data_IF_488810865787
#
_entry.id   IF_488810865787
#
_cell.length_a   1.000
_cell.length_b   1.000
_cell.length_c   1.000
_cell.angle_alpha   90.00
_cell.angle_beta   90.00
_cell.angle_gamma   90.00
#
_symmetry.space_group_name_H-M   'P 1'
#
loop_
_entity.id
_entity.type
_entity.pdbx_description
1 polymer ?
#
# COMPACT_ATOMS: atom_id res chain seq x y z
N UNK A 1 21.37 -68.20 -10.36
CA UNK A 1 20.98 -66.62 -10.34
C UNK A 1 20.13 -66.55 -11.88
N UNK A 2 19.02 -65.73 -11.83
CA UNK A 2 18.04 -65.94 -13.56
C UNK A 2 18.45 -64.51 -13.92
N UNK A 3 18.89 -64.60 -14.96
CA UNK A 3 19.71 -63.72 -15.92
C UNK A 3 18.54 -62.27 -16.08
N UNK A 4 17.21 -62.47 -15.96
CA UNK A 4 16.16 -61.45 -16.30
C UNK A 4 16.16 -60.64 -15.15
N UNK A 5 16.68 -61.27 -13.85
CA UNK A 5 16.22 -60.16 -12.59
C UNK A 5 17.13 -59.40 -12.11
N UNK A 6 18.63 -59.73 -13.14
CA UNK A 6 19.58 -59.06 -13.02
C UNK A 6 19.28 -57.59 -13.49
N UNK A 7 18.97 -57.99 -15.26
CA UNK A 7 18.40 -56.87 -16.03
C UNK A 7 17.72 -55.84 -15.12
N UNK A 8 16.75 -56.59 -14.83
CA UNK A 8 15.89 -55.36 -14.03
C UNK A 8 16.12 -54.85 -13.05
N UNK A 9 17.31 -55.35 -12.04
CA UNK A 9 18.03 -54.49 -11.54
C UNK A 9 18.85 -53.58 -11.18
N UNK A 10 19.32 -53.51 -12.54
CA UNK A 10 20.34 -52.65 -13.13
C UNK A 10 19.60 -51.65 -13.69
N UNK A 11 18.58 -51.67 -14.39
CA UNK A 11 17.34 -50.43 -15.03
C UNK A 11 17.15 -50.08 -13.36
N UNK A 12 16.68 -51.20 -12.75
CA UNK A 12 15.74 -50.30 -11.59
C UNK A 12 17.27 -48.77 -10.85
N UNK A 13 18.16 -49.48 -10.79
CA UNK A 13 19.37 -48.78 -10.16
C UNK A 13 19.47 -47.52 -11.16
N UNK A 14 19.70 -47.30 -12.72
CA UNK A 14 19.76 -46.59 -13.20
C UNK A 14 19.02 -45.69 -13.52
N UNK A 15 17.41 -45.63 -12.99
CA UNK A 15 16.23 -44.91 -13.05
C UNK A 15 16.37 -44.48 -12.14
N UNK A 16 17.27 -44.93 -10.67
CA UNK A 16 17.07 -44.60 -9.46
C UNK A 16 18.04 -43.29 -9.35
N UNK A 17 19.61 -43.73 -9.87
CA UNK A 17 20.61 -42.83 -10.01
C UNK A 17 20.43 -41.26 -10.92
N UNK A 18 19.35 -41.57 -11.96
CA UNK A 18 18.83 -40.27 -12.71
C UNK A 18 17.81 -39.50 -11.96
N UNK A 19 17.16 -39.96 -11.29
CA UNK A 19 16.13 -39.38 -10.56
C UNK A 19 17.15 -38.99 -9.42
N UNK A 20 17.90 -39.33 -8.65
CA UNK A 20 18.33 -38.43 -7.45
C UNK A 20 19.29 -37.56 -8.10
N UNK A 21 20.25 -38.06 -9.27
CA UNK A 21 21.07 -36.90 -9.88
C UNK A 21 19.82 -35.55 -9.88
N UNK A 22 18.55 -35.95 -10.83
CA UNK A 22 17.78 -34.97 -10.90
C UNK A 22 17.45 -34.03 -10.07
N UNK A 23 17.12 -34.31 -8.45
CA UNK A 23 16.89 -34.07 -7.53
C UNK A 23 17.94 -33.09 -6.93
N UNK A 24 19.14 -34.25 -6.76
CA UNK A 24 20.19 -33.02 -6.42
C UNK A 24 20.40 -31.94 -7.59
N UNK A 25 20.28 -31.98 -8.61
CA UNK A 25 20.54 -30.52 -9.34
C UNK A 25 19.33 -29.30 -9.51
N UNK A 26 18.09 -30.22 -9.09
CA UNK A 26 16.90 -28.90 -8.82
C UNK A 26 17.12 -28.22 -7.06
N UNK A 27 17.49 -28.96 -6.71
CA UNK A 27 17.90 -28.65 -5.24
C UNK A 27 19.14 -27.40 -5.22
N UNK A 28 19.95 -27.68 -6.14
CA UNK A 28 21.31 -26.85 -6.38
C UNK A 28 20.91 -25.97 -7.08
N UNK A 29 20.04 -25.53 -7.72
CA UNK A 29 19.17 -24.73 -8.43
C UNK A 29 18.63 -23.94 -7.05
N UNK A 30 17.47 -24.19 -7.11
CA UNK A 30 16.68 -23.61 -5.77
C UNK A 30 17.37 -22.78 -5.38
N UNK A 31 18.53 -23.27 -4.11
CA UNK A 31 19.74 -22.50 -3.36
C UNK A 31 20.13 -21.55 -4.08
N UNK A 32 20.75 -22.02 -5.00
CA UNK A 32 21.01 -20.58 -5.99
C UNK A 32 20.33 -19.55 -6.18
N UNK A 33 19.48 -19.92 -6.81
CA UNK A 33 18.09 -18.91 -6.36
C UNK A 33 17.84 -18.11 -5.36
N UNK A 34 17.66 -19.07 -4.11
CA UNK A 34 17.18 -18.40 -2.90
C UNK A 34 18.28 -17.42 -2.41
N UNK A 35 19.36 -17.66 -2.80
CA UNK A 35 20.72 -16.73 -2.25
C UNK A 35 20.78 -15.39 -2.89
N UNK A 36 20.36 -15.40 -4.31
CA UNK A 36 20.11 -14.33 -5.41
C UNK A 36 19.12 -13.32 -4.89
N UNK A 37 18.17 -13.94 -4.52
CA UNK A 37 16.57 -13.43 -4.12
C UNK A 37 17.25 -12.75 -2.40
N UNK A 38 17.65 -13.71 -1.82
CA UNK A 38 18.12 -12.94 -0.14
C UNK A 38 19.34 -12.06 -0.16
N UNK A 39 20.55 -11.88 -1.41
CA UNK A 39 21.41 -10.80 -1.77
C UNK A 39 20.09 -9.68 -1.92
N UNK A 40 19.70 -9.70 -3.07
CA UNK A 40 18.29 -8.41 -3.52
C UNK A 40 17.67 -7.74 -2.25
N UNK A 41 17.66 -8.64 -1.19
CA UNK A 41 16.01 -8.24 0.03
C UNK A 41 17.73 -7.28 0.78
N UNK A 42 19.16 -8.23 0.91
CA UNK A 42 19.70 -7.18 1.77
C UNK A 42 19.52 -6.13 1.32
N UNK A 43 20.11 -5.55 0.22
CA UNK A 43 20.42 -4.71 -0.89
C UNK A 43 19.21 -3.63 -0.84
N UNK A 44 17.67 -4.10 -0.83
CA UNK A 44 16.78 -2.88 -0.62
C UNK A 44 16.71 -2.82 1.01
N UNK A 45 16.77 -3.53 2.10
CA UNK A 45 16.90 -3.27 3.34
C UNK A 45 17.86 -2.23 3.63
N UNK A 46 19.33 -2.59 3.02
CA UNK A 46 20.25 -1.59 2.66
C UNK A 46 19.89 0.35 2.55
N UNK A 47 18.72 -0.07 1.22
CA UNK A 47 18.57 1.45 0.65
C UNK A 47 17.58 2.03 1.60
N UNK A 48 16.57 0.85 2.51
CA UNK A 48 15.43 1.53 2.93
C UNK A 48 15.96 2.18 4.09
N UNK A 49 17.24 1.73 4.74
CA UNK A 49 17.84 2.27 5.69
C UNK A 49 18.51 3.62 5.65
N UNK A 50 19.21 3.71 4.58
CA UNK A 50 20.00 4.55 3.95
C UNK A 50 18.73 6.09 3.63
N UNK A 51 17.80 5.63 3.78
CA UNK A 51 16.41 6.43 2.98
C UNK A 51 15.77 7.15 4.30
N UNK A 52 15.54 6.40 5.15
CA UNK A 52 15.00 6.76 6.66
C UNK A 52 15.96 8.16 7.25
N UNK A 53 17.02 7.60 7.44
CA UNK A 53 18.29 8.49 7.27
C UNK A 53 18.10 9.89 7.13
N UNK A 54 18.03 9.94 6.04
CA UNK A 54 18.31 11.16 5.00
C UNK A 54 16.75 12.00 5.15
N UNK A 55 15.81 10.94 5.29
CA UNK A 55 14.70 11.84 5.91
C UNK A 55 14.48 12.87 7.16
N UNK A 56 15.55 12.30 8.25
CA UNK A 56 15.41 13.09 9.60
C UNK A 56 16.62 14.27 9.99
N UNK A 57 17.18 14.42 9.11
CA UNK A 57 18.20 15.75 8.73
C UNK A 57 17.54 16.69 8.41
N UNK A 58 16.99 16.21 7.25
CA UNK A 58 16.14 17.68 6.73
C UNK A 58 15.38 19.02 7.41
N UNK A 59 14.83 18.45 9.00
CA UNK A 59 13.79 19.05 9.84
C UNK A 59 14.80 20.08 10.53
N UNK A 60 15.61 20.37 10.29
CA UNK A 60 16.57 21.30 11.18
C UNK A 60 17.29 22.29 10.56
N UNK A 61 16.55 23.24 10.15
CA UNK A 61 16.88 24.61 9.13
C UNK A 61 15.94 25.36 9.40
N UNK A 62 16.35 26.95 9.98
CA UNK A 62 16.03 28.43 10.21
C UNK A 62 14.70 28.70 10.30
N UNK A 63 14.35 28.92 11.67
CA UNK A 63 13.23 29.95 12.22
C UNK A 63 14.66 31.11 13.13
N UNK A 64 15.47 31.64 12.15
CA UNK A 64 16.06 33.13 12.39
C UNK A 64 15.46 34.28 13.08
N UNK A 65 15.18 34.17 14.34
CA UNK A 65 15.30 35.58 15.00
C UNK A 65 14.75 36.96 14.19
N UNK A 66 13.69 37.49 14.03
CA UNK A 66 13.33 38.84 13.56
C UNK A 66 13.06 39.80 14.62
N UNK A 67 13.34 40.58 15.36
CA UNK A 67 13.21 41.62 16.58
C UNK A 67 12.44 42.60 15.85
N UNK A 68 11.23 43.19 16.68
CA UNK A 68 10.80 44.13 16.80
C UNK A 68 10.91 45.81 16.15
N UNK A 69 10.13 46.38 16.02
CA UNK A 69 9.98 47.51 15.95
C UNK A 69 9.25 48.49 14.90
N UNK A 70 7.92 48.91 14.36
CA UNK A 70 7.67 49.92 14.62
C UNK A 70 6.13 50.33 14.05
N UNK A 71 5.42 51.41 14.71
CA UNK A 71 4.44 51.93 15.06
C UNK A 71 3.51 51.99 13.74
N UNK A 72 2.28 51.94 13.47
CA UNK A 72 1.47 51.92 12.63
C UNK A 72 -0.03 51.80 12.97
N UNK A 73 -0.73 52.74 14.06
CA UNK A 73 -2.18 53.24 14.36
C UNK A 73 -2.87 53.20 12.76
N UNK A 74 -4.39 52.18 12.95
CA UNK A 74 -5.19 52.71 12.29
C UNK A 74 -6.46 51.67 12.50
N UNK A 75 -7.09 51.92 14.14
CA UNK A 75 -9.21 52.53 13.98
C UNK A 75 -10.18 50.97 13.85
N UNK A 76 -10.29 50.45 14.45
CA UNK A 76 -11.12 49.82 14.74
C UNK A 76 -12.33 49.22 14.18
N UNK A 77 -12.58 47.77 14.87
CA UNK A 77 -13.88 47.51 14.66
C UNK A 77 -14.22 46.07 15.79
N UNK A 78 -14.47 46.91 17.04
CA UNK A 78 -15.23 46.05 17.83
C UNK A 78 -16.31 45.22 17.11
N UNK A 79 -16.11 43.82 17.39
CA UNK A 79 -17.19 42.86 18.17
C UNK A 79 -16.73 41.53 18.67
N UNK A 80 -16.95 41.72 20.27
CA UNK A 80 -16.97 40.21 20.82
C UNK A 80 -17.48 39.25 20.47
N UNK A 81 -16.85 38.08 21.19
CA UNK A 81 -17.56 36.90 21.02
C UNK A 81 -18.17 36.47 22.24
N UNK A 82 -19.70 35.90 21.76
CA UNK A 82 -20.61 35.61 23.28
C UNK A 82 -21.09 34.49 22.49
N UNK A 83 -21.12 33.55 23.93
CA UNK A 83 -21.38 32.49 24.01
C UNK A 83 -23.15 32.55 24.12
N UNK A 84 -23.40 31.18 23.65
CA UNK A 84 -24.51 30.34 24.15
C UNK A 84 -24.80 29.11 23.78
N UNK A 85 -25.73 28.11 24.34
CA UNK A 85 -25.49 26.74 24.36
C UNK A 85 -26.86 26.42 23.40
N UNK A 86 -26.83 24.67 22.80
CA UNK A 86 -27.80 24.14 22.74
C UNK A 86 -29.35 23.72 22.27
N UNK A 87 -29.59 23.15 21.74
CA UNK A 87 -30.98 22.12 21.48
C UNK A 87 -32.01 22.43 20.68
N UNK A 88 -32.27 21.92 19.59
CA UNK A 88 -32.96 20.73 19.43
C UNK A 88 -33.34 20.42 18.31
N UNK A 89 -33.12 19.38 17.52
CA UNK A 89 -33.73 17.80 17.80
C UNK A 89 -34.74 18.24 16.90
N UNK A 90 -35.01 17.65 15.37
CA UNK A 90 -35.37 16.65 15.02
C UNK A 90 -35.01 15.88 14.06
N UNK A 91 -35.84 14.46 13.19
CA UNK A 91 -35.81 14.09 12.38
C UNK A 91 -34.22 13.39 12.02
N UNK A 92 -34.11 11.98 12.14
CA UNK A 92 -34.65 11.07 11.84
C UNK A 92 -33.57 9.99 10.80
N UNK A 93 -33.40 8.92 10.76
CA UNK A 93 -32.76 8.03 9.61
C UNK A 93 -31.64 8.07 9.24
N UNK A 94 -30.92 6.56 9.93
CA UNK A 94 -29.53 6.00 9.60
C UNK A 94 -28.65 6.81 10.56
N UNK A 95 -28.17 5.30 11.44
CA UNK A 95 -26.55 5.77 11.63
C UNK A 95 -25.82 5.50 10.49
N UNK A 96 -25.27 6.86 10.03
CA UNK A 96 -24.59 6.51 9.11
C UNK A 96 -23.14 6.09 9.27
N UNK A 97 -23.40 4.62 9.38
CA UNK A 97 -21.93 4.11 9.26
C UNK A 97 -20.75 4.67 9.04
N UNK A 98 -19.46 4.92 10.07
CA UNK A 98 -18.36 5.80 9.06
C UNK A 98 -17.97 5.24 8.24
N UNK A 99 -17.45 5.86 6.78
CA UNK A 99 -16.81 5.45 5.94
C UNK A 99 -15.47 4.86 6.04
N UNK A 100 -15.30 3.91 5.49
CA UNK A 100 -14.05 3.17 5.76
C UNK A 100 -12.57 3.86 5.25
N UNK A 101 -11.39 4.28 5.47
CA UNK A 101 -10.78 4.48 4.90
C UNK A 101 -9.83 3.63 3.57
N UNK A 102 -10.10 4.26 2.30
CA UNK A 102 -9.36 3.44 1.00
C UNK A 102 -8.53 2.48 1.70
N UNK A 103 -7.29 3.82 1.78
CA UNK A 103 -6.02 3.74 2.05
C UNK A 103 -5.45 3.15 3.71
N UNK A 104 -6.12 2.98 4.27
CA UNK A 104 -5.56 2.16 5.50
C UNK A 104 -6.54 1.37 6.36
N UNK A 105 -7.90 1.29 6.06
CA UNK A 105 -9.20 0.35 6.11
C UNK A 105 -9.80 0.83 7.53
N UNK A 106 -9.09 1.51 7.99
CA UNK A 106 -10.04 2.22 9.35
C UNK A 106 -10.88 2.81 8.79
N UNK A 107 -12.26 2.77 10.01
CA UNK A 107 -13.58 3.27 10.22
C UNK A 107 -13.62 4.42 10.76
N UNK A 108 -13.66 6.05 9.82
CA UNK A 108 -13.50 6.88 10.73
C UNK A 108 -14.82 8.16 10.43
N UNK A 109 -15.45 8.46 10.90
CA UNK A 109 -16.68 9.48 11.17
C UNK A 109 -15.95 10.76 10.52
N UNK A 110 -14.62 11.20 10.18
CA UNK A 110 -13.36 12.09 9.56
C UNK A 110 -13.21 12.07 7.95
N UNK A 111 -13.90 10.51 7.44
CA UNK A 111 -13.43 10.26 6.15
C UNK A 111 -13.98 11.14 5.63
N UNK A 112 -13.45 11.87 4.34
CA UNK A 112 -13.93 12.49 3.54
C UNK A 112 -13.47 12.11 2.12
N UNK A 113 -14.61 12.18 0.87
CA UNK A 113 -14.56 11.40 -0.57
C UNK A 113 -13.64 12.41 -1.37
N UNK A 114 -12.95 11.24 -2.39
CA UNK A 114 -12.13 12.00 -2.85
C UNK A 114 -13.24 13.51 -4.14
N UNK A 115 -12.30 14.21 -3.97
CA UNK A 115 -12.98 15.72 -4.81
C UNK A 115 -13.16 15.54 -6.42
N UNK A 116 -11.96 14.61 -7.30
CA UNK A 116 -12.57 14.20 -8.39
C UNK A 116 -13.36 13.37 -8.91
N UNK A 117 -13.63 12.47 -8.22
CA UNK A 117 -14.69 11.28 -8.24
C UNK A 117 -15.60 10.58 -7.49
N UNK A 118 -15.44 11.65 -6.07
CA UNK A 118 -16.28 11.05 -5.02
C UNK A 118 -16.37 9.37 -4.78
N UNK A 119 -15.52 8.67 -5.23
CA UNK A 119 -15.79 7.20 -5.11
C UNK A 119 -14.92 6.92 -4.48
N UNK A 120 -13.80 7.12 -3.92
CA UNK A 120 -12.65 6.91 -2.92
C UNK A 120 -12.83 7.59 -1.61
N UNK A 121 -12.79 7.07 -0.07
CA UNK A 121 -12.93 7.84 1.14
C UNK A 121 -11.47 7.77 1.71
N UNK A 122 -11.29 8.90 2.22
CA UNK A 122 -9.86 9.07 3.30
C UNK A 122 -10.26 9.58 4.23
N UNK A 123 -9.83 8.91 5.90
CA UNK A 123 -9.45 9.87 6.70
C UNK A 123 -8.62 10.94 7.06
N UNK A 124 -7.44 11.12 6.24
CA UNK A 124 -6.34 12.22 5.93
C UNK A 124 -6.02 12.38 4.54
N UNK A 125 -5.48 13.66 4.54
CA UNK A 125 -5.09 14.31 3.38
C UNK A 125 -3.58 13.18 2.81
N UNK A 126 -3.13 13.08 4.06
CA UNK A 126 -1.92 11.80 3.78
C UNK A 126 -2.41 10.32 2.87
N UNK A 127 -3.26 9.63 4.04
CA UNK A 127 -3.86 8.70 3.08
C UNK A 127 -4.21 9.06 2.19
N UNK A 128 -4.71 10.08 1.34
CA UNK A 128 -4.95 10.43 -0.18
C UNK A 128 -4.07 10.53 -0.74
N UNK A 129 -3.24 11.26 -0.59
CA UNK A 129 -2.07 11.44 -1.05
C UNK A 129 -1.02 10.03 -0.95
N UNK A 130 -0.79 9.14 -0.32
CA UNK A 130 -0.23 7.29 -0.86
C UNK A 130 -0.97 6.58 -1.31
N UNK A 131 -2.62 6.66 -1.66
CA UNK A 131 -3.29 5.74 -2.01
C UNK A 131 -3.49 6.33 -3.78
N UNK A 132 -3.01 7.88 -3.74
CA UNK A 132 -3.40 8.78 -5.18
C UNK A 132 -2.66 8.06 -6.74
N UNK A 133 -1.30 7.23 -6.40
CA UNK A 133 -0.38 6.33 -7.47
C UNK A 133 -1.36 5.26 -7.59
N UNK A 134 -2.10 4.29 -6.92
CA UNK A 134 -2.96 3.67 -7.24
C UNK A 134 -4.48 4.12 -8.20
N UNK A 135 -5.12 5.21 -7.08
CA UNK A 135 -6.45 5.25 -7.43
C UNK A 135 -6.62 6.45 -8.81
N UNK A 136 -5.26 7.00 -9.51
CA UNK A 136 -5.19 8.16 -10.37
C UNK A 136 -5.38 7.55 -11.78
N UNK A 137 -5.21 6.26 -11.98
CA UNK A 137 -5.62 5.59 -13.73
C UNK A 137 -6.94 5.21 -13.28
N UNK A 138 -8.13 5.65 -12.40
CA UNK A 138 -9.35 5.00 -12.35
C UNK A 138 -10.23 6.63 -11.76
N UNK A 139 -9.46 7.58 -11.15
CA UNK A 139 -10.25 8.86 -10.84
C UNK A 139 -10.81 9.33 -12.28
N UNK A 140 -11.90 9.81 -11.81
CA UNK A 140 -12.59 10.35 -13.14
C UNK A 140 -13.45 9.59 -14.09
N UNK A 141 -13.10 8.11 -14.19
CA UNK A 141 -13.47 7.72 -15.30
C UNK A 141 -15.09 7.16 -15.04
N UNK A 142 -15.91 7.39 -16.00
CA UNK A 142 -17.09 6.73 -15.68
C UNK A 142 -17.49 5.25 -15.72
N UNK A 143 -17.90 4.86 -14.61
CA UNK A 143 -18.25 3.02 -14.24
C UNK A 143 -18.46 2.88 -15.68
N UNK A 144 -17.48 1.60 -16.38
CA UNK A 144 -18.07 0.81 -17.35
C UNK A 144 -18.04 -0.44 -16.30
N UNK A 145 -19.57 -0.81 -16.91
CA UNK A 145 -20.13 -2.01 -16.29
C UNK A 145 -19.09 -3.03 -16.91
N UNK A 146 -18.44 -4.23 -15.74
CA UNK A 146 -17.65 -5.16 -15.72
C UNK A 146 -18.33 -6.14 -16.70
N UNK A 147 -19.08 -5.82 -18.05
CA UNK A 147 -19.62 -7.14 -18.36
C UNK A 147 -18.40 -7.05 -19.67
N UNK A 148 -18.72 -8.76 -19.96
CA UNK A 148 -17.92 -8.73 -20.90
C UNK A 148 -16.34 -9.55 -21.33
N UNK A 149 -15.99 -10.35 -19.95
CA UNK A 149 -14.90 -11.50 -19.94
C UNK A 149 -15.57 -12.99 -20.43
N UNK A 150 -16.40 -13.00 -21.49
CA UNK A 150 -17.07 -14.39 -21.53
C UNK A 150 -15.74 -14.78 -22.54
N UNK A 151 -14.72 -15.60 -22.25
CA UNK A 151 -13.97 -16.16 -23.07
C UNK A 151 -14.71 -17.50 -23.87
N UNK A 152 -14.81 -17.19 -25.43
CA UNK A 152 -15.54 -18.60 -26.07
C UNK A 152 -14.86 -19.25 -26.25
N UNK A 153 -14.32 -20.47 -24.99
CA UNK A 153 -13.57 -21.74 -25.65
C UNK A 153 -13.97 -22.25 -26.88
N UNK A 154 -13.46 -22.48 -27.92
CA UNK A 154 -14.04 -22.82 -29.12
C UNK A 154 -13.29 -24.51 -29.03
N UNK A 155 -14.02 -25.14 -29.30
CA UNK A 155 -14.01 -26.64 -29.13
C UNK A 155 -13.40 -27.03 -30.04
#
# INVERSE_FOLDING_TARGET
>A
MNPLHREKQLFQSDITDLILTMVETLAREQYLQHARMDARLNELEEKVMSSQLHVGLKMAHKNSTCSEDSDGESTNTTFSPDKVEASESNSSADGLAAPMCDYCFLFSHSCFPCPRCGREWYCSAACQRLRHRCHASRCGQPNLPQTCLHTRIAH
#
